data_IF_628633721695
#
_entry.id   IF_628633721695
#
_cell.length_a   1.000
_cell.length_b   1.000
_cell.length_c   1.000
_cell.angle_alpha   90.00
_cell.angle_beta   90.00
_cell.angle_gamma   90.00
#
_symmetry.space_group_name_H-M   'P 1'
#
loop_
_entity.id
_entity.type
_entity.pdbx_description
1 polymer ?
#
# COMPACT_ATOMS: atom_id res chain seq x y z
N UNK A 1 3.16 -4.18 13.74
CA UNK A 1 3.18 -3.50 13.29
C UNK A 1 3.09 -1.41 13.47
N UNK A 2 3.63 -0.92 12.63
CA UNK A 2 4.31 -0.05 12.58
C UNK A 2 3.37 0.91 11.62
N UNK A 3 2.93 2.37 12.08
CA UNK A 3 2.21 3.06 11.90
C UNK A 3 2.50 4.36 11.38
N UNK A 4 3.11 5.18 10.25
CA UNK A 4 3.67 6.13 9.95
C UNK A 4 3.05 7.37 9.27
N UNK A 5 3.16 8.49 10.06
CA UNK A 5 1.58 9.49 9.68
C UNK A 5 2.87 11.11 9.16
N UNK A 6 3.02 10.92 8.32
CA UNK A 6 3.72 12.25 7.23
C UNK A 6 3.14 14.00 7.41
N UNK A 7 3.58 14.60 7.98
CA UNK A 7 2.96 15.94 8.44
C UNK A 7 4.08 17.05 7.84
N UNK A 8 3.23 18.23 7.38
CA UNK A 8 3.79 19.25 7.24
C UNK A 8 4.03 20.16 8.16
N UNK A 9 6.01 20.25 8.59
CA UNK A 9 6.19 20.75 9.66
C UNK A 9 5.81 22.59 9.78
N UNK A 10 4.74 23.08 8.61
CA UNK A 10 4.96 24.80 8.18
C UNK A 10 2.68 24.09 8.96
N UNK A 11 2.85 23.36 9.25
CA UNK A 11 0.93 23.04 9.57
C UNK A 11 0.75 22.61 10.91
N UNK A 12 2.42 21.80 11.47
CA UNK A 12 2.60 21.23 12.65
C UNK A 12 2.33 22.74 14.07
N UNK A 13 2.59 24.11 13.13
CA UNK A 13 2.36 25.25 14.27
C UNK A 13 1.05 25.14 15.38
N UNK A 14 0.32 24.67 14.41
CA UNK A 14 -1.29 24.42 15.52
C UNK A 14 -1.38 22.87 16.05
N UNK A 15 -0.83 21.34 15.66
CA UNK A 15 -0.59 21.06 16.53
C UNK A 15 0.61 19.78 16.99
N UNK A 16 1.61 20.49 16.93
CA UNK A 16 2.89 20.08 16.54
C UNK A 16 3.51 19.69 17.72
N UNK A 17 3.32 20.45 19.20
CA UNK A 17 3.79 19.65 20.36
C UNK A 17 2.67 18.45 20.60
N UNK A 18 1.67 18.54 19.96
CA UNK A 18 0.53 17.10 20.43
C UNK A 18 0.79 16.31 19.86
N UNK A 19 1.11 16.02 18.37
CA UNK A 19 1.65 15.03 17.87
C UNK A 19 2.94 14.63 17.87
N UNK A 20 4.25 15.46 18.04
CA UNK A 20 5.62 15.08 17.81
C UNK A 20 6.02 14.57 19.67
N UNK A 21 5.21 14.65 20.71
CA UNK A 21 5.60 14.50 21.73
C UNK A 21 4.86 12.95 22.23
N UNK A 22 4.13 12.77 21.49
CA UNK A 22 3.32 11.61 22.11
C UNK A 22 3.92 10.21 21.28
N UNK A 23 4.40 9.04 21.25
CA UNK A 23 4.23 7.76 21.01
C UNK A 23 2.74 7.12 21.73
N UNK A 24 2.34 7.14 20.41
CA UNK A 24 0.79 6.52 21.36
C UNK A 24 1.04 5.26 21.42
N UNK A 25 0.41 4.90 22.47
CA UNK A 25 0.46 2.91 22.55
C UNK A 25 0.29 2.16 21.30
N UNK A 26 -0.75 2.91 20.56
CA UNK A 26 -1.24 2.21 19.19
C UNK A 26 0.14 2.06 17.71
N UNK A 27 1.63 2.79 18.64
CA UNK A 27 2.48 2.13 17.61
C UNK A 27 2.54 2.95 16.07
N UNK A 28 1.53 4.76 16.77
CA UNK A 28 1.50 5.35 15.79
C UNK A 28 2.41 6.70 15.64
N UNK A 29 3.42 6.96 14.99
CA UNK A 29 4.36 8.23 14.77
C UNK A 29 3.72 9.40 14.10
N UNK A 30 3.85 10.26 14.47
CA UNK A 30 4.13 11.48 13.04
C UNK A 30 5.41 11.95 13.39
N UNK A 31 5.58 11.36 11.85
CA UNK A 31 6.90 12.24 11.19
C UNK A 31 7.12 13.43 10.52
N UNK A 32 8.09 14.33 11.06
CA UNK A 32 7.57 15.45 10.42
C UNK A 32 8.61 15.40 8.50
N UNK A 33 7.48 15.65 7.72
CA UNK A 33 7.57 15.56 6.17
C UNK A 33 8.72 16.00 5.64
N UNK A 34 9.11 17.11 6.66
CA UNK A 34 10.04 18.55 5.63
C UNK A 34 9.74 18.99 4.59
N UNK A 35 10.27 19.27 3.50
CA UNK A 35 10.08 20.25 2.40
C UNK A 35 8.91 18.99 1.27
N UNK A 36 9.30 17.58 1.28
CA UNK A 36 8.61 16.87 -0.01
C UNK A 36 8.23 15.67 1.42
N UNK A 37 7.03 15.33 1.92
CA UNK A 37 6.73 14.65 2.62
C UNK A 37 6.57 12.64 1.94
N UNK A 38 6.15 12.69 0.92
CA UNK A 38 5.72 12.42 -0.32
C UNK A 38 6.99 11.37 -0.47
N UNK A 39 8.69 12.36 -0.38
CA UNK A 39 9.69 11.58 -1.03
C UNK A 39 10.17 11.42 0.42
N UNK A 40 9.94 11.48 1.31
CA UNK A 40 10.27 10.93 2.97
C UNK A 40 9.52 9.95 2.59
N UNK A 41 8.17 9.71 2.90
CA UNK A 41 7.61 8.23 2.77
C UNK A 41 7.95 7.42 1.99
N UNK A 42 8.58 7.55 0.83
CA UNK A 42 9.18 6.83 -0.62
C UNK A 42 10.47 6.01 0.18
N UNK A 43 11.71 7.06 1.09
CA UNK A 43 12.73 6.66 1.32
C UNK A 43 12.53 5.60 2.53
N UNK A 44 11.31 5.71 3.49
CA UNK A 44 11.30 5.09 4.38
C UNK A 44 10.81 3.90 4.11
N UNK A 45 9.64 3.47 3.09
CA UNK A 45 9.52 2.33 2.86
C UNK A 45 10.51 1.49 2.22
N UNK A 46 11.19 1.74 1.27
CA UNK A 46 12.58 1.44 0.70
C UNK A 46 13.70 0.81 1.84
N UNK A 47 13.71 1.44 3.27
CA UNK A 47 14.13 1.12 4.29
C UNK A 47 13.73 0.04 4.68
N UNK A 48 12.03 -0.15 5.05
CA UNK A 48 11.16 -0.83 6.06
C UNK A 48 11.83 -2.16 5.06
N UNK A 49 11.36 -2.10 3.68
CA UNK A 49 11.90 -3.06 2.83
C UNK A 49 12.89 -3.91 2.81
N UNK A 50 14.42 -2.93 3.01
CA UNK A 50 15.29 -4.04 3.27
C UNK A 50 15.54 -4.66 4.73
N UNK A 51 14.60 -3.99 5.81
CA UNK A 51 14.73 -4.53 6.92
C UNK A 51 13.97 -5.62 7.05
N UNK A 52 12.67 -5.92 6.33
CA UNK A 52 11.38 -7.05 6.25
C UNK A 52 11.67 -8.10 5.79
N UNK A 53 11.47 -9.05 6.31
CA UNK A 53 11.57 -10.52 5.60
C UNK A 53 10.53 -11.32 4.49
N UNK A 54 10.65 -11.40 3.13
CA UNK A 54 10.41 -11.69 2.15
C UNK A 54 9.73 -13.12 2.26
N UNK A 55 9.93 -13.65 3.68
CA UNK A 55 9.54 -15.11 3.78
C UNK A 55 8.43 -15.35 3.53
N UNK A 56 7.98 -16.59 2.70
CA UNK A 56 7.07 -17.42 2.84
C UNK A 56 6.81 -18.28 4.28
N UNK A 57 5.93 -18.45 5.08
CA UNK A 57 4.20 -18.23 4.42
C UNK A 57 3.52 -17.23 4.46
N UNK A 58 4.40 -15.92 5.60
CA UNK A 58 3.57 -14.88 5.73
C UNK A 58 4.37 -13.18 5.40
N UNK A 59 4.07 -13.25 4.11
CA UNK A 59 4.54 -11.94 3.33
C UNK A 59 4.50 -11.01 4.64
N UNK A 60 5.48 -9.90 4.63
CA UNK A 60 4.95 -8.68 5.51
C UNK A 60 4.65 -7.47 4.36
N UNK A 61 3.54 -6.91 5.28
CA UNK A 61 2.75 -6.02 3.83
C UNK A 61 2.74 -4.24 4.08
N UNK A 62 2.76 -3.73 3.11
CA UNK A 62 2.31 -2.17 3.45
C UNK A 62 1.10 -1.73 2.71
N UNK A 63 0.56 -0.96 3.70
CA UNK A 63 -0.28 -0.13 3.13
C UNK A 63 -0.10 1.17 3.27
N UNK A 64 -0.17 2.05 1.86
CA UNK A 64 0.06 3.53 1.44
C UNK A 64 -1.24 4.40 1.52
N UNK A 65 -1.57 5.29 2.59
CA UNK A 65 -2.84 5.94 2.61
C UNK A 65 -2.18 7.44 1.87
N UNK A 66 -2.50 7.46 0.69
CA UNK A 66 -2.22 9.09 -0.28
C UNK A 66 -2.60 9.65 -1.29
N UNK A 67 -3.49 10.34 -1.47
CA UNK A 67 -4.11 11.27 -2.88
C UNK A 67 -2.64 11.69 -4.24
N UNK A 68 -1.48 11.87 -3.73
CA UNK A 68 -0.10 11.96 -4.33
C UNK A 68 0.39 10.95 -5.11
N UNK A 69 0.14 9.83 -4.33
CA UNK A 69 1.56 8.51 -4.85
C UNK A 69 0.88 8.06 -6.54
N UNK A 70 -0.27 7.98 -6.83
CA UNK A 70 -0.82 7.58 -7.69
C UNK A 70 -0.50 8.43 -8.91
N UNK A 71 0.08 9.59 -8.58
CA UNK A 71 0.07 10.68 -9.47
C UNK A 71 1.74 10.80 -9.74
N UNK A 72 1.89 10.35 -9.19
CA UNK A 72 3.90 9.91 -9.54
C UNK A 72 4.45 8.68 -9.92
N UNK A 73 4.70 8.26 -11.42
CA UNK A 73 4.97 7.19 -11.67
C UNK A 73 6.05 6.25 -11.04
N UNK A 74 7.20 7.01 -10.42
CA UNK A 74 8.30 6.60 -9.75
C UNK A 74 8.01 5.94 -8.66
N UNK A 75 6.98 7.03 -7.96
CA UNK A 75 6.37 6.06 -6.45
C UNK A 75 5.58 4.63 -6.98
N UNK A 76 4.37 5.05 -7.81
CA UNK A 76 3.47 3.95 -7.71
C UNK A 76 4.32 2.47 -8.68
N UNK A 77 5.43 3.01 -9.44
CA UNK A 77 6.17 1.75 -9.96
C UNK A 77 6.94 1.12 -9.19
N UNK A 78 7.19 1.63 -8.19
CA UNK A 78 8.29 1.01 -6.85
C UNK A 78 7.46 0.18 -6.38
N UNK A 79 6.18 0.59 -5.36
CA UNK A 79 5.30 0.27 -5.21
C UNK A 79 4.70 -1.20 -5.36
N UNK A 80 4.52 -1.20 -6.88
CA UNK A 80 4.12 -2.24 -8.18
C UNK A 80 5.10 -3.77 -7.84
N UNK A 81 6.23 -2.67 -8.19
CA UNK A 81 7.63 -3.92 -7.98
C UNK A 81 8.42 -4.43 -6.59
N UNK A 82 7.64 -3.89 -5.63
CA UNK A 82 7.92 -4.84 -4.22
C UNK A 82 6.77 -5.99 -4.50
N UNK A 83 5.08 -5.51 -4.41
CA UNK A 83 4.32 -6.85 -4.54
C UNK A 83 4.76 -7.84 -5.86
N UNK A 84 4.65 -7.46 -6.91
CA UNK A 84 4.90 -8.26 -8.21
C UNK A 84 6.45 -8.71 -8.12
N UNK A 85 7.76 -8.48 -7.64
CA UNK A 85 8.74 -8.73 -7.77
C UNK A 85 9.12 -9.28 -6.29
N UNK A 86 9.03 -8.79 -5.21
CA UNK A 86 9.45 -9.30 -3.73
C UNK A 86 8.19 -9.73 -3.17
N UNK A 87 6.99 -10.48 -3.21
CA UNK A 87 5.87 -10.98 -2.91
C UNK A 87 5.81 -10.35 -1.50
N UNK A 88 5.48 -8.93 -1.43
CA UNK A 88 4.98 -8.45 -0.17
C UNK A 88 3.57 -7.94 -0.53
N UNK A 89 2.67 -7.80 0.40
CA UNK A 89 1.06 -7.16 0.29
C UNK A 89 1.25 -5.89 0.15
N UNK A 90 1.16 -5.17 -1.06
CA UNK A 90 1.45 -4.35 -1.12
C UNK A 90 -0.53 -3.21 -1.47
N UNK A 91 -0.75 -1.87 -0.86
CA UNK A 91 -1.92 -1.85 -0.97
C UNK A 91 -2.20 -0.15 -0.36
N UNK A 92 -2.67 0.56 -2.11
CA UNK A 92 -2.73 1.65 -2.24
C UNK A 92 -4.19 2.41 -1.86
N UNK A 93 -4.22 3.30 -0.92
CA UNK A 93 -5.64 3.53 -0.13
C UNK A 93 -5.61 5.18 -1.16
N UNK A 94 -5.99 5.89 -1.59
CA UNK A 94 -6.81 7.31 -2.21
C UNK A 94 -7.74 7.57 -1.36
N UNK A 95 -7.52 8.31 -0.62
CA UNK A 95 -8.33 9.22 0.90
C UNK A 95 -9.15 10.12 -0.03
N UNK A 96 -9.03 11.01 -1.03
CA UNK A 96 -9.61 11.41 -2.03
C UNK A 96 -11.03 11.14 -2.37
N UNK A 97 -10.98 9.48 -2.74
CA UNK A 97 -12.11 8.80 -3.24
C UNK A 97 -13.65 8.90 -2.23
N UNK A 98 -14.29 10.01 -2.14
CA UNK A 98 -15.55 9.74 -1.93
C UNK A 98 -16.17 8.98 -0.42
N UNK A 99 -15.20 9.75 0.96
CA UNK A 99 -15.87 9.94 1.84
C UNK A 99 -15.83 10.82 3.18
N UNK A 100 -16.42 11.65 3.35
CA UNK A 100 -15.90 12.14 4.54
C UNK A 100 -15.56 11.77 6.05
N UNK A 101 -14.65 12.21 6.43
CA UNK A 101 -13.95 11.56 7.46
C UNK A 101 -14.64 11.59 8.75
N UNK A 102 -15.86 12.63 8.83
CA UNK A 102 -16.68 12.46 10.09
C UNK A 102 -17.83 10.86 10.22
N UNK A 103 -17.81 9.97 8.67
CA UNK A 103 -18.93 8.62 9.01
C UNK A 103 -18.11 8.09 9.74
N UNK A 104 -18.83 7.38 10.77
CA UNK A 104 -18.26 6.10 11.45
C UNK A 104 -17.67 5.15 10.56
N UNK A 105 -18.45 5.09 9.35
CA UNK A 105 -18.11 4.13 8.29
C UNK A 105 -16.76 3.90 7.69
N UNK A 106 -16.43 5.24 7.63
CA UNK A 106 -15.03 5.60 6.84
C UNK A 106 -13.86 5.03 6.70
N UNK A 107 -13.15 4.45 7.62
CA UNK A 107 -11.83 3.36 7.76
C UNK A 107 -12.54 2.67 6.40
N UNK A 108 -13.76 2.08 6.49
CA UNK A 108 -13.66 0.67 5.91
C UNK A 108 -14.09 0.95 4.48
N UNK A 109 -14.90 1.76 4.33
CA UNK A 109 -15.09 2.66 2.79
C UNK A 109 -13.91 2.72 1.99
N UNK A 110 -12.77 2.95 3.08
CA UNK A 110 -11.42 3.02 2.07
C UNK A 110 -10.54 1.89 1.53
N UNK A 111 -10.57 0.82 2.89
CA UNK A 111 -10.59 -0.43 2.34
C UNK A 111 -11.04 -1.68 1.09
N UNK A 112 -12.55 -0.52 1.32
CA UNK A 112 -13.32 -1.50 -0.48
C UNK A 112 -12.56 -0.68 -1.65
N UNK A 113 -12.25 0.18 -1.71
CA UNK A 113 -11.63 0.89 -2.61
C UNK A 113 -10.23 0.69 -3.16
N UNK A 114 -9.76 0.42 -2.30
CA UNK A 114 -8.00 -0.29 -1.93
C UNK A 114 -7.70 -1.02 -3.30
N UNK A 115 -6.61 -0.37 -3.97
CA UNK A 115 -5.52 -1.12 -4.69
C UNK A 115 -4.34 -1.94 -4.07
N UNK A 116 -4.30 -2.91 -4.83
CA UNK A 116 -3.63 -3.58 -4.69
C UNK A 116 -3.21 -4.34 -5.99
N UNK A 117 -1.71 -4.26 -5.79
CA UNK A 117 -1.05 -4.69 -6.85
C UNK A 117 -0.69 -6.19 -7.48
N UNK A 118 -1.31 -6.75 -6.50
CA UNK A 118 -1.48 -8.84 -6.66
C UNK A 118 -1.75 -8.90 -8.20
N UNK A 119 -1.03 -9.86 -8.72
CA UNK A 119 -1.73 -10.33 -9.79
C UNK A 119 -2.90 -10.82 -10.24
N UNK A 120 -3.79 -10.14 -10.54
CA UNK A 120 -5.59 -10.68 -10.59
C UNK A 120 -5.44 -12.17 -11.29
N UNK A 121 -5.14 -13.47 -10.36
CA UNK A 121 -4.96 -14.91 -10.68
C UNK A 121 -6.55 -14.76 -11.96
N UNK A 122 -6.13 -14.58 -13.26
CA UNK A 122 -6.77 -15.15 -14.04
C UNK A 122 -7.80 -16.25 -13.57
N UNK A 123 -9.16 -16.39 -14.28
CA UNK A 123 -10.11 -16.80 -13.95
C UNK A 123 -10.00 -17.74 -15.26
N UNK A 124 -8.72 -18.20 -15.16
CA UNK A 124 -8.71 -18.92 -16.72
C UNK A 124 -7.75 -20.48 -16.01
N UNK A 125 -8.01 -21.00 -14.93
CA UNK A 125 -7.83 -22.41 -14.41
C UNK A 125 -9.00 -22.94 -14.46
N UNK A 126 -10.44 -22.57 -15.61
CA UNK A 126 -11.47 -23.28 -15.69
C UNK A 126 -11.09 -24.39 -16.85
N UNK A 127 -10.67 -25.46 -16.94
CA UNK A 127 -10.87 -26.66 -17.94
C UNK A 127 -9.77 -27.49 -18.36
N UNK A 128 -9.22 -28.21 -17.96
CA UNK A 128 -8.67 -28.83 -18.60
C UNK A 128 -8.62 -29.95 -19.50
N UNK A 129 -10.08 -29.94 -19.98
CA UNK A 129 -10.63 -31.17 -20.54
C UNK A 129 -10.85 -30.62 -22.07
N UNK A 130 -10.67 -29.92 -22.44
CA UNK A 130 -10.40 -29.33 -24.04
C UNK A 130 -9.24 -29.81 -24.78
N UNK A 131 -8.24 -30.19 -24.44
CA UNK A 131 -7.11 -30.65 -24.86
C UNK A 131 -6.94 -32.08 -25.16
N UNK A 132 -7.64 -32.92 -25.00
CA UNK A 132 -8.16 -34.02 -25.25
C UNK A 132 -8.66 -34.23 -26.94
N UNK A 133 -9.42 -33.36 -27.41
CA UNK A 133 -10.11 -33.79 -28.52
C UNK A 133 -9.77 -33.21 -29.84
N UNK A 134 -8.53 -32.74 -30.03
CA UNK A 134 -7.65 -32.20 -31.25
C UNK A 134 -6.89 -32.98 -31.82
N UNK A 135 -6.11 -34.17 -30.75
CA UNK A 135 -5.26 -35.26 -30.91
C UNK A 135 -5.91 -37.08 -31.60
N UNK A 136 -6.96 -37.13 -31.85
CA UNK A 136 -7.35 -38.16 -32.21
C UNK A 136 -8.26 -38.26 -33.85
N UNK A 137 -7.73 -36.88 -34.34
CA UNK A 137 -8.80 -36.59 -35.86
C UNK A 137 -7.45 -36.46 -36.93
N UNK A 138 -6.50 -37.22 -36.75
CA UNK A 138 -5.32 -37.41 -37.71
C UNK A 138 -4.46 -38.71 -37.93
N UNK A 139 -5.31 -39.94 -37.40
CA UNK A 139 -5.35 -41.10 -38.21
C UNK A 139 -5.93 -41.30 -39.56
#
# INVERSE_FOLDING_TARGET
MSIWAYVDEKDVSSWGDFLCKKTWKARLYFLPGGEKPDKRMFNDILIWEKDSPVDFPEPASVVVVSDKVRCDPYFFDMLSSMDMGRHYHVYLVDPTKRVPPESSEWPILLFDEMHSFARKRGREDENPTKRRAVAEDQG
#
